data_IF_014466588386
#
_entry.id   IF_014466588386
#
_cell.length_a   1.000
_cell.length_b   1.000
_cell.length_c   1.000
_cell.angle_alpha   90.00
_cell.angle_beta   90.00
_cell.angle_gamma   90.00
#
_symmetry.space_group_name_H-M   'P 1'
#
loop_
_entity.id
_entity.type
_entity.pdbx_description
1 polymer ?
#
# COMPACT_ATOMS: atom_id res chain seq x y z
N UNK A 1 5.04 -8.71 3.92
CA UNK A 1 5.41 -8.19 4.96
C UNK A 1 5.03 -8.86 5.90
N UNK A 2 6.19 -9.46 7.13
CA UNK A 2 5.74 -10.35 7.77
C UNK A 2 6.10 -10.06 9.29
N UNK A 3 7.30 -8.79 9.33
CA UNK A 3 7.01 -8.17 10.81
C UNK A 3 6.79 -6.85 10.89
N UNK A 4 6.68 -6.35 12.16
CA UNK A 4 6.76 -4.98 12.24
C UNK A 4 7.86 -4.59 13.46
N UNK A 5 8.40 -3.20 13.07
CA UNK A 5 9.71 -2.79 14.24
C UNK A 5 8.54 -2.17 15.69
N UNK A 6 8.67 -2.74 16.31
CA UNK A 6 8.38 -1.50 18.00
C UNK A 6 9.59 -0.79 18.70
N UNK A 7 9.12 0.25 18.95
CA UNK A 7 9.67 1.58 19.53
C UNK A 7 9.30 1.75 21.04
N UNK A 8 9.85 0.67 22.09
CA UNK A 8 9.66 1.45 23.27
C UNK A 8 10.18 2.18 23.53
N UNK A 9 9.24 3.18 24.78
CA UNK A 9 10.02 4.72 25.58
C UNK A 9 11.56 3.71 26.60
N UNK A 10 12.67 4.15 26.56
CA UNK A 10 13.67 3.43 27.11
C UNK A 10 14.72 1.87 26.84
N UNK A 11 13.73 1.80 25.98
CA UNK A 11 14.17 0.37 25.15
C UNK A 11 14.52 0.50 23.57
N UNK A 12 15.90 -0.45 23.33
CA UNK A 12 16.41 -0.85 21.97
C UNK A 12 14.90 -0.92 21.23
N UNK A 13 14.82 -0.66 20.15
CA UNK A 13 14.07 -1.33 18.91
C UNK A 13 13.66 -2.89 18.85
N UNK A 14 12.96 -3.11 18.52
CA UNK A 14 12.62 -5.02 18.37
C UNK A 14 11.70 -5.25 17.37
N UNK A 15 12.39 -6.39 16.06
CA UNK A 15 11.04 -6.86 15.70
C UNK A 15 9.93 -7.47 16.40
N UNK A 16 8.84 -7.65 15.81
CA UNK A 16 7.36 -8.37 16.41
C UNK A 16 6.74 -8.56 15.04
N UNK A 17 6.15 -10.05 15.54
CA UNK A 17 5.09 -10.38 14.54
C UNK A 17 3.74 -8.93 14.25
N UNK A 18 3.40 -9.01 13.33
CA UNK A 18 2.37 -7.84 12.99
C UNK A 18 1.28 -7.97 13.73
N UNK A 19 0.66 -7.00 14.01
CA UNK A 19 -0.72 -7.26 14.69
C UNK A 19 -1.88 -8.29 14.79
N UNK A 20 -2.04 -8.34 12.98
CA UNK A 20 -3.26 -8.80 13.20
C UNK A 20 -2.82 -9.73 11.17
N UNK A 21 -2.93 -10.95 11.14
CA UNK A 21 -3.00 -12.11 10.13
C UNK A 21 -3.36 -11.34 9.02
N UNK A 22 -3.98 -10.44 9.12
CA UNK A 22 -4.12 -9.87 7.40
C UNK A 22 -3.00 -8.87 7.22
N UNK A 23 -2.30 -8.56 7.63
CA UNK A 23 -1.03 -7.71 7.72
C UNK A 23 -0.09 -8.45 7.57
N UNK A 24 0.26 -9.72 7.23
CA UNK A 24 1.30 -10.99 6.90
C UNK A 24 0.44 -10.96 5.12
N UNK A 25 1.27 -10.41 4.50
CA UNK A 25 1.19 -10.19 2.96
C UNK A 25 2.45 -9.80 2.36
N UNK A 26 2.25 -10.38 1.14
CA UNK A 26 3.35 -9.58 0.04
C UNK A 26 3.00 -8.77 -1.09
N UNK A 27 3.24 -7.76 -1.56
CA UNK A 27 3.11 -6.64 -2.31
C UNK A 27 3.95 -6.97 -3.30
N UNK A 28 3.58 -7.27 -4.23
CA UNK A 28 4.38 -6.98 -5.84
C UNK A 28 4.92 -5.79 -5.98
N UNK A 29 5.96 -5.30 -6.49
CA UNK A 29 6.28 -4.41 -6.15
C UNK A 29 6.49 -4.02 -8.00
N UNK A 30 6.42 -2.74 -8.32
CA UNK A 30 6.32 -2.65 -9.71
C UNK A 30 7.44 -2.00 -10.10
N UNK A 31 8.18 -2.16 -11.45
CA UNK A 31 9.62 -1.64 -11.42
C UNK A 31 10.13 -0.97 -11.41
N UNK A 32 9.87 0.09 -11.39
CA UNK A 32 10.07 1.67 -10.92
C UNK A 32 10.20 1.74 -9.65
N UNK A 33 9.21 0.98 -8.83
CA UNK A 33 9.06 1.16 -7.14
C UNK A 33 10.68 0.46 -7.04
N UNK A 34 11.10 -0.89 -7.33
CA UNK A 34 12.33 -1.21 -7.43
C UNK A 34 13.16 -0.64 -7.42
N UNK A 35 13.62 0.28 -8.93
CA UNK A 35 14.65 0.81 -9.24
C UNK A 35 15.26 2.28 -7.91
N UNK A 36 14.00 2.61 -7.54
CA UNK A 36 13.78 3.93 -6.68
C UNK A 36 14.52 3.27 -5.33
N UNK A 37 14.07 2.06 -4.86
CA UNK A 37 14.44 1.22 -3.61
C UNK A 37 16.23 0.98 -3.88
N UNK A 38 16.24 0.46 -5.05
CA UNK A 38 17.75 0.44 -5.59
C UNK A 38 18.74 1.76 -5.32
N UNK A 39 18.29 2.38 -6.03
CA UNK A 39 19.46 3.94 -5.30
C UNK A 39 19.26 4.40 -4.08
N UNK A 40 18.01 4.23 -3.68
CA UNK A 40 17.92 4.68 -2.33
C UNK A 40 18.54 3.44 -1.35
N UNK A 41 18.98 2.18 -1.56
CA UNK A 41 20.19 1.39 -0.78
C UNK A 41 21.57 1.65 -1.01
N UNK A 42 21.80 2.34 -2.17
CA UNK A 42 23.17 2.91 -2.75
C UNK A 42 23.35 3.83 -1.87
N UNK A 43 22.76 4.76 -1.87
CA UNK A 43 22.76 6.22 -1.08
C UNK A 43 22.74 6.60 0.51
N UNK A 44 21.69 5.12 1.14
CA UNK A 44 21.77 5.04 2.84
C UNK A 44 21.97 3.55 2.66
N UNK A 45 22.64 2.78 3.19
CA UNK A 45 22.58 1.48 3.43
C UNK A 45 21.89 1.05 4.60
N UNK A 46 21.69 0.27 4.62
CA UNK A 46 20.20 -0.87 5.46
C UNK A 46 21.32 -0.87 7.27
N UNK A 47 20.28 -0.23 7.95
CA UNK A 47 21.02 -0.01 9.40
C UNK A 47 20.49 -1.89 9.98
N UNK A 48 21.64 -2.35 11.01
CA UNK A 48 21.44 -3.00 11.51
C UNK A 48 20.10 -3.00 13.12
N UNK A 49 19.09 -3.67 13.41
CA UNK A 49 18.44 -3.10 14.84
C UNK A 49 19.15 -3.94 15.99
N UNK A 50 19.37 -3.19 16.50
CA UNK A 50 19.98 -3.72 18.09
C UNK A 50 19.73 -5.14 18.13
N UNK A 51 20.23 -5.99 18.33
CA UNK A 51 19.87 -7.57 19.27
C UNK A 51 19.21 -8.54 17.91
N UNK A 52 19.17 -7.84 16.67
CA UNK A 52 17.94 -8.53 15.30
C UNK A 52 18.68 -9.06 14.23
N UNK A 53 18.64 -9.85 13.93
CA UNK A 53 19.44 -10.50 12.74
C UNK A 53 18.81 -9.96 11.38
N UNK A 54 18.22 -8.54 11.42
CA UNK A 54 17.55 -7.79 10.36
C UNK A 54 18.17 -6.48 10.22
N UNK A 55 17.92 -6.19 9.02
CA UNK A 55 18.59 -4.75 8.99
C UNK A 55 16.72 -3.72 8.53
N UNK A 56 17.02 -2.50 8.72
CA UNK A 56 16.05 -1.47 8.44
C UNK A 56 16.44 -0.92 7.08
N UNK A 57 15.67 -0.72 6.22
CA UNK A 57 15.95 0.10 4.76
C UNK A 57 16.08 1.26 5.05
N UNK A 58 15.04 1.80 5.62
CA UNK A 58 14.68 3.11 5.92
C UNK A 58 15.41 3.69 6.78
N UNK A 59 17.06 4.64 7.05
CA UNK A 59 17.23 4.90 7.84
C UNK A 59 17.75 6.60 8.11
N UNK A 60 17.97 7.19 8.97
CA UNK A 60 18.78 8.50 9.33
C UNK A 60 19.91 8.97 7.90
N UNK A 61 20.47 10.19 8.09
CA UNK A 61 21.25 10.28 7.13
C UNK A 61 22.34 9.66 8.00
N UNK A 62 22.21 9.36 9.46
CA UNK A 62 23.00 9.09 10.41
C UNK A 62 23.56 7.68 10.19
N UNK A 63 22.71 6.47 9.29
CA UNK A 63 22.33 5.49 9.60
C UNK A 63 21.61 4.73 10.68
N UNK A 64 21.07 5.42 11.39
CA UNK A 64 19.97 5.50 12.67
C UNK A 64 19.26 4.74 12.23
N UNK A 65 18.11 3.65 12.85
CA UNK A 65 16.74 3.92 12.83
C UNK A 65 15.65 5.38 12.59
N UNK A 66 15.05 4.98 11.32
CA UNK A 66 13.85 6.43 11.53
C UNK A 66 12.91 6.23 12.16
N UNK A 67 12.43 6.75 13.13
CA UNK A 67 11.81 7.06 13.97
C UNK A 67 10.45 7.86 13.54
N UNK A 68 9.43 7.83 14.22
CA UNK A 68 7.64 7.92 13.81
C UNK A 68 7.55 9.79 13.77
N UNK A 69 8.63 10.24 14.77
CA UNK A 69 8.42 11.72 14.70
C UNK A 69 9.14 12.55 13.68
N UNK A 70 10.71 11.70 13.86
CA UNK A 70 11.10 12.13 12.65
C UNK A 70 10.71 11.97 11.25
N UNK A 71 10.15 11.02 10.84
CA UNK A 71 9.53 10.87 9.68
C UNK A 71 8.74 11.82 9.79
N UNK A 72 7.84 11.85 10.61
CA UNK A 72 6.59 13.13 10.53
C UNK A 72 7.31 14.46 10.00
N UNK A 73 8.58 14.58 10.68
CA UNK A 73 9.54 15.76 9.93
C UNK A 73 9.84 15.97 8.74
N UNK A 74 10.34 15.16 8.01
CA UNK A 74 11.07 14.83 6.44
C UNK A 74 9.22 14.86 5.69
N UNK A 75 8.55 14.23 6.59
CA UNK A 75 7.25 14.55 5.56
C UNK A 75 6.91 15.86 4.63
N UNK A 76 6.46 16.49 6.30
CA UNK A 76 5.85 17.70 6.72
C UNK A 76 6.87 18.74 5.07
N UNK A 77 7.90 18.02 5.69
CA UNK A 77 9.16 19.06 4.98
C UNK A 77 9.07 18.92 3.18
N UNK A 78 9.01 17.42 2.95
CA UNK A 78 8.95 17.20 1.37
C UNK A 78 7.47 17.53 1.16
N UNK A 79 6.23 17.44 1.73
CA UNK A 79 5.14 17.94 1.33
C UNK A 79 5.22 19.92 0.76
N UNK A 80 5.63 20.87 1.70
CA UNK A 80 6.03 21.89 1.56
C UNK A 80 6.95 22.40 0.37
N UNK A 81 7.91 21.31 -0.07
CA UNK A 81 9.29 21.44 -1.26
C UNK A 81 7.98 21.01 -2.04
N UNK A 82 7.31 19.87 -2.37
CA UNK A 82 6.81 19.99 -3.71
C UNK A 82 5.48 20.81 -4.00
N UNK A 83 5.06 21.66 -2.91
CA UNK A 83 4.21 22.59 -3.12
C UNK A 83 2.58 21.80 -3.42
N UNK A 84 2.57 20.35 -2.74
CA UNK A 84 0.92 20.21 -2.82
C UNK A 84 0.16 20.67 -1.35
N UNK A 85 -1.34 20.36 -1.29
CA UNK A 85 -2.03 20.57 0.09
C UNK A 85 -1.48 20.25 1.01
N UNK A 86 -1.26 21.41 1.88
CA UNK A 86 -0.11 21.34 3.03
C UNK A 86 -0.59 19.91 3.99
N UNK A 87 -1.70 19.82 3.82
CA UNK A 87 -2.68 18.78 5.07
C UNK A 87 -2.51 17.15 4.76
N UNK A 88 -1.55 17.43 3.31
CA UNK A 88 -1.33 15.60 2.94
C UNK A 88 -0.71 14.65 4.02
N UNK A 89 -1.51 13.92 4.74
CA UNK A 89 -1.16 13.45 5.53
C UNK A 89 0.21 12.19 4.46
N UNK A 90 0.78 11.01 5.41
CA UNK A 90 1.37 9.90 4.67
C UNK A 90 0.23 8.48 4.36
N UNK A 91 -0.49 8.78 5.33
CA UNK A 91 -1.58 7.94 4.78
C UNK A 91 -2.31 8.31 3.82
N UNK A 92 -2.55 9.54 3.02
CA UNK A 92 -3.32 9.75 1.83
C UNK A 92 -2.50 9.11 0.97
N UNK A 93 -1.40 8.41 0.91
CA UNK A 93 -0.94 7.64 0.04
C UNK A 93 -1.36 6.29 -0.10
N UNK A 94 -1.98 5.57 1.00
CA UNK A 94 -2.57 4.67 0.71
C UNK A 94 -4.18 4.56 0.39
N UNK A 95 -4.76 5.45 0.17
CA UNK A 95 -6.03 6.22 -0.23
C UNK A 95 -5.73 6.11 -1.63
N UNK A 96 -4.61 7.13 -2.17
CA UNK A 96 -3.85 7.45 -3.41
C UNK A 96 -3.98 5.54 -4.01
N UNK A 97 -3.47 4.85 -3.41
CA UNK A 97 -3.05 3.74 -4.23
C UNK A 97 -4.45 2.91 -4.43
N UNK A 98 -4.91 2.39 -3.21
CA UNK A 98 -6.43 2.37 -3.19
C UNK A 98 -7.51 2.80 -4.48
N UNK A 99 -7.49 4.25 -4.70
CA UNK A 99 -7.77 4.87 -6.04
C UNK A 99 -7.05 4.53 -7.22
N UNK A 100 -5.68 3.97 -7.19
CA UNK A 100 -5.51 3.98 -8.11
C UNK A 100 -5.49 2.49 -8.99
N UNK A 101 -5.33 1.38 -8.05
CA UNK A 101 -6.12 -0.24 -7.73
C UNK A 101 -7.55 -0.67 -8.48
N UNK A 102 -8.13 0.62 -8.01
CA UNK A 102 -9.74 0.37 -8.53
C UNK A 102 -10.32 1.31 -9.91
N UNK A 103 -9.10 2.38 -10.26
CA UNK A 103 -8.99 2.89 -11.53
C UNK A 103 -8.99 1.95 -12.35
N UNK A 104 -8.23 1.10 -11.98
CA UNK A 104 -7.41 0.00 -12.89
C UNK A 104 -8.14 -1.40 -13.30
N UNK A 105 -9.58 -1.17 -12.79
CA UNK A 105 -10.56 -2.33 -12.90
C UNK A 105 -10.03 -3.59 -11.53
N UNK A 106 -9.41 -3.01 -10.53
CA UNK A 106 -8.83 -4.44 -9.63
C UNK A 106 -10.36 -4.55 -9.07
N UNK A 107 -10.34 -5.70 -8.62
CA UNK A 107 -11.44 -6.13 -7.85
C UNK A 107 -11.60 -5.75 -6.26
N UNK A 108 -12.56 -6.29 -5.85
CA UNK A 108 -12.43 -5.44 -3.83
C UNK A 108 -11.69 -6.29 -3.31
N UNK A 109 -11.49 -7.72 -3.81
CA UNK A 109 -10.89 -8.69 -3.04
C UNK A 109 -9.35 -8.26 -3.46
N UNK A 110 -8.61 -8.15 -4.07
CA UNK A 110 -7.35 -7.43 -5.18
C UNK A 110 -6.79 -6.48 -4.07
N UNK A 111 -7.62 -5.21 -3.84
CA UNK A 111 -7.71 -3.80 -3.11
C UNK A 111 -7.61 -4.53 -1.44
N UNK A 112 -8.33 -5.10 -0.77
CA UNK A 112 -8.29 -5.31 0.38
C UNK A 112 -7.36 -6.00 1.00
N UNK A 113 -6.59 -7.00 -0.28
CA UNK A 113 -5.66 -8.05 0.03
C UNK A 113 -4.35 -6.93 0.14
N UNK A 114 -4.13 -5.91 -1.13
CA UNK A 114 -3.22 -5.02 -1.60
C UNK A 114 -2.89 -4.17 -0.09
N UNK A 115 -4.48 -4.02 0.47
CA UNK A 115 -4.06 -3.01 1.75
C UNK A 115 -3.84 -3.83 3.02
N UNK A 116 -4.02 -4.99 3.08
CA UNK A 116 -4.64 -5.67 4.48
C UNK A 116 -5.53 -5.72 5.34
N UNK A 117 -6.40 -5.25 4.80
CA UNK A 117 -8.19 -5.09 5.25
C UNK A 117 -8.57 -6.25 5.73
N UNK A 118 -8.82 -6.38 7.18
CA UNK A 118 -8.98 -7.84 7.93
C UNK A 118 -10.72 -8.40 6.95
N UNK A 119 -11.64 -7.40 6.52
CA UNK A 119 -12.53 -8.00 5.62
C UNK A 119 -12.97 -7.32 4.03
N UNK A 120 -13.08 -7.82 3.11
CA UNK A 120 -13.81 -6.90 1.94
C UNK A 120 -14.43 -5.70 2.07
N UNK A 121 -15.77 -5.91 3.60
CA UNK A 121 -16.37 -4.58 4.10
C UNK A 121 -15.86 -3.28 4.29
N UNK A 122 -14.44 -3.96 4.75
CA UNK A 122 -13.91 -2.20 5.56
C UNK A 122 -13.15 -1.27 3.95
N UNK A 123 -12.94 -2.66 3.26
CA UNK A 123 -12.99 -1.71 1.67
C UNK A 123 -14.02 -1.59 0.68
N UNK A 124 -14.80 -1.99 0.98
CA UNK A 124 -16.33 -1.28 0.39
C UNK A 124 -16.85 -0.01 1.01
N UNK A 125 -16.79 -0.15 2.20
CA UNK A 125 -17.13 1.35 3.29
C UNK A 125 -16.47 2.70 3.18
N UNK A 126 -14.86 1.71 2.47
CA UNK A 126 -14.21 3.12 2.43
C UNK A 126 -13.92 3.93 1.00
N UNK A 127 -14.39 2.60 0.15
CA UNK A 127 -13.97 2.77 -1.50
C UNK A 127 -14.72 2.48 -2.11
N UNK A 128 -15.84 2.20 -1.76
CA UNK A 128 -17.05 1.08 -2.18
C UNK A 128 -17.52 2.32 -3.42
N UNK A 129 -17.81 3.85 -3.05
CA UNK A 129 -17.84 4.99 -3.98
C UNK A 129 -17.43 5.06 -5.29
N UNK A 130 -15.99 4.27 -5.16
CA UNK A 130 -15.12 4.58 -6.29
C UNK A 130 -15.24 3.27 -7.51
N UNK A 131 -15.56 2.27 -7.04
CA UNK A 131 -16.30 1.40 -8.49
C UNK A 131 -17.20 2.14 -9.09
N UNK A 132 -17.06 1.87 -10.81
CA UNK A 132 -17.77 2.33 -11.69
C UNK A 132 -19.22 1.87 -11.23
N UNK A 133 -20.18 2.16 -11.63
CA UNK A 133 -21.22 1.90 -11.32
C UNK A 133 -21.87 0.62 -12.93
N UNK A 134 -21.94 -0.58 -12.66
CA UNK A 134 -21.79 -1.45 -14.19
C UNK A 134 -22.96 -2.05 -15.09
N UNK A 135 -24.01 -0.60 -14.19
CA UNK A 135 -25.66 -1.05 -15.23
C UNK A 135 -25.59 -1.12 -17.05
N UNK A 136 -24.58 -0.44 -17.06
CA UNK A 136 -24.13 -0.71 -18.49
C UNK A 136 -23.32 -1.73 -19.54
N UNK A 137 -22.20 -2.34 -18.51
CA UNK A 137 -21.80 -3.17 -18.85
C UNK A 137 -22.46 -4.62 -18.78
N UNK A 138 -23.72 -4.78 -17.55
CA UNK A 138 -23.94 -5.57 -17.38
C UNK A 138 -25.15 -6.12 -18.38
N UNK A 139 -25.89 -5.25 -18.64
CA UNK A 139 -27.01 -5.55 -19.87
C UNK A 139 -25.98 -5.60 -21.01
N UNK A 140 -25.34 -5.10 -21.33
CA UNK A 140 -24.00 -5.75 -22.46
C UNK A 140 -23.75 -6.83 -22.48
N UNK A 141 -23.06 -7.40 -21.10
CA UNK A 141 -22.75 -8.67 -21.12
C UNK A 141 -23.90 -10.01 -21.09
N UNK A 142 -25.20 -9.74 -20.60
CA UNK A 142 -26.25 -10.73 -20.90
C UNK A 142 -26.86 -10.30 -22.13
N UNK A 143 -26.88 -8.98 -22.64
CA UNK A 143 -27.44 -9.07 -24.34
C UNK A 143 -26.12 -10.64 -24.98
N UNK A 144 -25.35 -9.80 -25.28
CA UNK A 144 -23.80 -10.54 -26.07
C UNK A 144 -24.41 -12.30 -25.64
N UNK A 145 -24.44 -12.85 -24.40
CA UNK A 145 -24.18 -14.20 -24.29
C UNK A 145 -25.68 -14.41 -24.76
N UNK A 146 -27.01 -14.14 -24.89
CA UNK A 146 -28.44 -14.19 -25.27
C UNK A 146 -28.27 -14.20 -26.89
N UNK A 147 -27.26 -13.11 -27.57
CA UNK A 147 -27.09 -12.85 -28.95
C UNK A 147 -26.33 -14.36 -29.94
N UNK A 148 -25.59 -14.49 -28.95
CA UNK A 148 -24.04 -15.48 -29.39
C UNK A 148 -24.89 -16.98 -29.18
N UNK A 149 -25.71 -17.29 -28.23
CA UNK A 149 -26.74 -19.22 -27.92
C UNK A 149 -27.57 -18.26 -29.11
N UNK A 150 -27.74 -17.73 -29.73
CA UNK A 150 -29.34 -17.91 -30.64
C UNK A 150 -28.69 -18.18 -31.94
N UNK A 151 -27.04 -17.22 -32.11
CA UNK A 151 -26.24 -17.73 -33.37
C UNK A 151 -25.94 -19.19 -33.34
N UNK A 152 -25.85 -20.25 -32.48
CA UNK A 152 -25.25 -21.16 -32.16
C UNK A 152 -26.05 -22.63 -32.37
N UNK A 153 -27.56 -21.79 -32.60
CA UNK A 153 -28.90 -22.71 -32.46
C UNK A 153 -28.95 -23.04 -34.08
N UNK A 154 -28.82 -22.08 -35.05
CA UNK A 154 -28.80 -22.18 -36.24
C UNK A 154 -28.29 -22.34 -37.25
#
# INVERSE_FOLDING_TARGET
>A
MDRQVVLLAGSPPVFAPPKTDASLRTIPLPGGVVAVLVEHLDDYPPCRVPRERAEAVFTTPAGELLRRNRFGDVWRSAVRRVGVRPDLTFHDLRHYYASLLIRHGESVKVVQRRLGHKTAQETLDTYGHLWPDSDGQTREAVDSELFAARRGQA
#
